data_IF_439080842833
#
_entry.id   IF_439080842833
#
_cell.length_a   1.000
_cell.length_b   1.000
_cell.length_c   1.000
_cell.angle_alpha   90.00
_cell.angle_beta   90.00
_cell.angle_gamma   90.00
#
_symmetry.space_group_name_H-M   'P 1'
#
loop_
_entity.id
_entity.type
_entity.pdbx_description
1 polymer ?
#
# COMPACT_ATOMS: atom_id res chain seq x y z
N UNK A 1 7.94 9.08 -12.02
CA UNK A 1 7.43 8.90 -13.08
C UNK A 1 6.96 7.52 -13.73
N UNK A 2 7.20 6.34 -13.74
CA UNK A 2 7.38 5.53 -14.01
C UNK A 2 5.61 4.80 -14.25
N UNK A 3 4.95 4.88 -12.93
CA UNK A 3 3.89 4.94 -12.68
C UNK A 3 2.61 5.64 -13.63
N UNK A 4 3.34 6.65 -14.06
CA UNK A 4 2.35 7.77 -14.98
C UNK A 4 2.26 7.58 -16.53
N UNK A 5 3.68 6.68 -16.56
CA UNK A 5 4.01 6.53 -18.03
C UNK A 5 2.51 5.26 -18.50
N UNK A 6 1.50 5.09 -17.82
CA UNK A 6 0.79 4.40 -18.54
C UNK A 6 -0.59 5.05 -19.31
N UNK A 7 -0.42 6.33 -18.68
CA UNK A 7 -1.28 7.86 -19.05
C UNK A 7 -0.94 8.49 -20.58
N UNK A 8 0.56 8.00 -21.21
CA UNK A 8 0.90 8.42 -22.04
C UNK A 8 0.36 8.21 -23.16
N UNK A 9 0.07 9.31 -23.96
CA UNK A 9 -0.38 9.08 -25.71
C UNK A 9 0.47 9.28 -26.41
N UNK A 10 2.18 9.69 -26.42
CA UNK A 10 2.71 10.14 -27.37
C UNK A 10 3.30 9.07 -28.18
N UNK A 11 3.73 9.12 -29.40
CA UNK A 11 4.28 7.98 -30.19
C UNK A 11 5.57 8.38 -30.07
N UNK A 12 6.59 7.16 -30.76
CA UNK A 12 7.71 6.67 -31.04
C UNK A 12 8.51 8.15 -32.06
N UNK A 13 7.26 8.27 -32.47
CA UNK A 13 8.00 9.65 -33.70
C UNK A 13 8.14 11.03 -32.71
N UNK A 14 6.90 11.55 -32.45
CA UNK A 14 6.68 12.57 -31.37
C UNK A 14 7.83 12.52 -30.08
N UNK A 15 8.54 11.18 -29.86
CA UNK A 15 9.71 11.18 -29.26
C UNK A 15 10.72 11.84 -28.96
N UNK A 16 10.99 11.45 -30.44
CA UNK A 16 12.41 11.40 -30.99
C UNK A 16 12.87 12.48 -31.58
N UNK A 17 11.48 13.53 -31.74
CA UNK A 17 11.54 14.72 -32.38
C UNK A 17 11.18 15.67 -31.49
N UNK A 18 11.06 15.20 -29.80
CA UNK A 18 10.83 16.28 -28.67
C UNK A 18 9.54 17.64 -29.24
N UNK A 19 8.49 16.63 -29.72
CA UNK A 19 7.40 18.04 -30.48
C UNK A 19 7.38 18.82 -29.29
N UNK A 20 6.14 19.95 -29.65
CA UNK A 20 5.52 20.64 -28.47
C UNK A 20 4.66 19.98 -27.59
N UNK A 21 4.19 18.95 -28.13
CA UNK A 21 3.35 18.42 -27.81
C UNK A 21 4.07 17.04 -26.94
N UNK A 22 4.50 16.61 -27.39
CA UNK A 22 5.69 15.82 -26.27
C UNK A 22 6.10 16.39 -24.93
N UNK A 23 6.74 17.61 -25.23
CA UNK A 23 6.99 18.65 -24.03
C UNK A 23 5.74 18.96 -23.14
N UNK A 24 4.65 19.32 -23.49
CA UNK A 24 3.40 19.30 -22.82
C UNK A 24 3.24 17.95 -22.22
N UNK A 25 2.88 16.94 -22.51
CA UNK A 25 2.34 16.00 -21.32
C UNK A 25 4.06 15.24 -20.63
N UNK A 26 4.94 15.44 -21.18
CA UNK A 26 5.75 15.20 -20.20
C UNK A 26 5.70 15.97 -18.83
N UNK A 27 5.36 18.02 -18.92
CA UNK A 27 5.57 18.58 -18.18
C UNK A 27 4.02 18.00 -17.16
N UNK A 28 3.00 17.65 -17.61
CA UNK A 28 1.74 17.30 -17.06
C UNK A 28 2.34 16.02 -16.15
N UNK A 29 2.85 15.29 -17.26
CA UNK A 29 3.07 14.00 -16.02
C UNK A 29 4.17 14.03 -14.85
N UNK A 30 5.14 14.99 -14.94
CA UNK A 30 5.94 15.57 -14.26
C UNK A 30 5.22 16.32 -12.70
N UNK A 31 4.38 17.09 -13.27
CA UNK A 31 3.63 17.34 -12.06
C UNK A 31 2.55 16.74 -11.38
N UNK A 32 2.00 16.35 -12.32
CA UNK A 32 0.99 14.61 -11.11
C UNK A 32 2.03 13.90 -10.34
N UNK A 33 3.15 13.45 -11.02
CA UNK A 33 3.96 12.90 -10.26
C UNK A 33 4.45 13.63 -9.16
N UNK A 34 4.61 14.81 -9.11
CA UNK A 34 5.07 15.76 -8.15
C UNK A 34 4.12 15.87 -7.45
N UNK A 35 2.89 15.95 -7.58
CA UNK A 35 1.21 15.88 -6.85
C UNK A 35 1.27 14.64 -5.63
N UNK A 36 1.54 13.44 -6.78
CA UNK A 36 1.40 12.26 -5.82
C UNK A 36 2.60 12.14 -4.99
N UNK A 37 3.62 12.71 -5.06
CA UNK A 37 4.72 12.93 -3.88
C UNK A 37 4.31 13.52 -3.15
N UNK A 38 3.68 15.02 -2.83
CA UNK A 38 2.75 15.82 -2.23
C UNK A 38 2.11 15.11 -0.91
N UNK A 39 1.72 14.27 -1.65
CA UNK A 39 0.32 13.40 -1.19
C UNK A 39 0.41 12.09 -0.29
N UNK A 40 1.56 11.82 -0.82
CA UNK A 40 2.55 10.45 0.03
C UNK A 40 3.36 11.63 1.39
N UNK A 41 3.44 12.57 0.99
CA UNK A 41 4.85 13.08 2.18
C UNK A 41 6.13 12.75 1.80
N UNK A 42 6.30 12.48 0.21
CA UNK A 42 8.05 12.45 -0.21
C UNK A 42 8.23 13.39 -1.35
N UNK A 43 7.76 14.32 -1.36
CA UNK A 43 7.86 16.17 -2.22
C UNK A 43 9.60 16.14 -1.86
N UNK A 44 9.94 16.24 -0.78
CA UNK A 44 11.23 16.55 -0.40
C UNK A 44 12.24 15.56 -0.79
N UNK A 45 11.82 14.54 -1.05
CA UNK A 45 13.34 13.41 -1.28
C UNK A 45 12.87 13.17 -2.84
N UNK A 46 12.26 14.10 -3.65
CA UNK A 46 11.92 13.82 -5.25
C UNK A 46 13.40 13.39 -6.03
N UNK A 47 14.89 14.34 -5.57
CA UNK A 47 15.49 14.01 -6.25
C UNK A 47 16.47 13.05 -5.78
N UNK A 48 16.23 12.52 -4.53
CA UNK A 48 16.71 10.88 -3.93
C UNK A 48 16.60 9.86 -4.62
N UNK A 49 17.74 9.11 -4.73
CA UNK A 49 17.67 7.52 -5.21
C UNK A 49 16.88 6.95 -4.19
N UNK A 50 15.85 6.10 -5.04
CA UNK A 50 14.63 5.09 -4.22
C UNK A 50 15.35 4.48 -2.81
N UNK A 51 16.52 3.89 -3.23
CA UNK A 51 17.38 2.80 -2.48
C UNK A 51 18.10 3.69 -1.54
N UNK A 52 18.30 4.88 -1.58
CA UNK A 52 18.53 5.42 -0.10
C UNK A 52 17.52 6.26 0.77
N UNK A 53 16.20 5.94 0.46
CA UNK A 53 15.32 5.86 1.33
C UNK A 53 15.26 5.38 2.41
N UNK A 54 14.83 5.44 3.52
CA UNK A 54 14.29 4.59 5.01
C UNK A 54 13.14 3.48 4.35
N UNK A 55 13.47 2.48 4.60
CA UNK A 55 12.52 1.63 4.39
C UNK A 55 10.90 1.52 4.41
N UNK A 56 10.36 2.16 5.29
CA UNK A 56 9.13 2.90 5.22
C UNK A 56 8.94 4.03 4.63
N UNK A 57 9.65 4.50 3.61
CA UNK A 57 9.78 5.65 2.74
C UNK A 57 9.90 5.26 1.84
N UNK A 58 10.21 3.73 1.15
CA UNK A 58 10.19 2.99 0.22
C UNK A 58 8.61 2.50 0.02
N UNK A 59 8.35 1.95 1.10
CA UNK A 59 6.86 0.93 0.62
C UNK A 59 5.98 2.49 0.47
N UNK A 60 6.16 3.21 1.12
CA UNK A 60 5.21 4.89 0.95
C UNK A 60 5.21 5.27 -0.94
N UNK A 61 6.49 4.94 -0.81
CA UNK A 61 6.75 5.62 -2.56
C UNK A 61 6.35 4.22 -3.94
N UNK A 62 6.17 3.03 -2.61
CA UNK A 62 5.57 1.97 -3.82
C UNK A 62 4.29 2.26 -4.18
N UNK A 63 3.07 2.30 -2.97
CA UNK A 63 2.21 2.91 -2.95
C UNK A 63 1.62 4.06 -3.54
N UNK A 64 2.64 5.38 -3.92
CA UNK A 64 2.74 6.34 -5.02
C UNK A 64 3.16 5.96 -6.08
N UNK A 65 3.42 5.02 -6.56
CA UNK A 65 3.49 4.51 -8.16
C UNK A 65 2.25 4.22 -8.25
N UNK A 66 1.32 3.29 -7.47
CA UNK A 66 0.01 2.53 -7.81
C UNK A 66 -0.95 3.49 -7.88
N UNK A 67 -0.84 4.60 -6.80
CA UNK A 67 -1.97 5.70 -6.86
C UNK A 67 -0.99 6.95 -8.31
N UNK A 68 -0.20 6.83 -9.09
CA UNK A 68 0.43 7.62 -10.23
C UNK A 68 -0.19 6.77 -11.15
N UNK A 69 -0.86 5.80 -11.34
CA UNK A 69 -1.61 5.08 -12.18
C UNK A 69 -3.13 5.46 -12.54
N UNK A 70 -3.43 6.64 -11.30
CA UNK A 70 -5.15 6.51 -11.45
C UNK A 70 -5.96 5.64 -11.06
N UNK A 71 -5.10 4.44 -9.98
CA UNK A 71 -6.08 3.26 -9.42
C UNK A 71 -6.64 3.91 -8.21
N UNK A 72 -7.94 3.16 -7.76
CA UNK A 72 -8.71 3.53 -7.14
C UNK A 72 -8.61 2.27 -5.70
N UNK A 73 -8.37 1.31 -5.99
CA UNK A 73 -8.23 0.36 -5.81
C UNK A 73 -6.67 0.28 -5.31
N UNK A 74 -6.02 -0.41 -4.33
CA UNK A 74 -4.67 -0.41 -4.12
C UNK A 74 -4.81 -2.08 -3.22
N UNK A 75 -3.66 -2.73 -3.98
CA UNK A 75 -3.60 -4.24 -3.43
C UNK A 75 -2.21 -3.68 -2.49
N UNK A 76 -2.55 -4.40 -1.10
CA UNK A 76 -0.96 -4.50 -0.58
C UNK A 76 -0.73 -5.95 0.11
N UNK A 77 0.18 -6.71 -0.33
CA UNK A 77 0.35 -7.82 -0.30
C UNK A 77 1.64 -7.66 1.31
N UNK A 78 1.62 -7.57 2.25
CA UNK A 78 2.13 -7.86 4.01
C UNK A 78 3.20 -6.41 3.69
N UNK A 79 2.29 -5.79 3.59
CA UNK A 79 3.46 -4.42 3.70
C UNK A 79 3.82 -4.23 4.74
N UNK A 80 4.27 -4.56 6.02
CA UNK A 80 4.24 -4.01 7.33
C UNK A 80 5.61 -5.20 7.30
N UNK A 81 5.64 -6.21 6.61
CA UNK A 81 6.99 -7.17 6.76
C UNK A 81 8.02 -6.99 6.58
N UNK A 82 8.76 -7.43 7.61
CA UNK A 82 10.38 -6.57 8.26
C UNK A 82 10.34 -5.36 8.72
N UNK A 83 9.19 -4.64 9.28
CA UNK A 83 9.70 -3.34 10.13
C UNK A 83 9.77 -3.25 11.45
N UNK A 84 9.91 -2.16 11.96
CA UNK A 84 9.99 -2.35 13.15
C UNK A 84 8.49 -1.53 13.61
N UNK A 85 8.47 -1.64 14.91
CA UNK A 85 6.95 -1.21 15.45
C UNK A 85 6.53 0.41 15.18
N UNK A 86 7.60 1.09 14.75
CA UNK A 86 7.36 2.73 14.85
C UNK A 86 6.82 2.78 12.95
N UNK A 87 7.99 1.69 12.53
CA UNK A 87 7.42 2.13 10.45
C UNK A 87 6.40 1.11 10.41
N UNK A 88 6.46 0.27 11.71
CA UNK A 88 4.65 -0.14 10.93
C UNK A 88 3.18 0.38 11.48
N UNK A 89 3.63 1.06 12.46
CA UNK A 89 2.74 2.42 13.15
C UNK A 89 2.74 3.80 12.17
N UNK A 90 3.99 4.04 11.72
CA UNK A 90 3.75 5.22 10.66
C UNK A 90 3.13 4.86 8.89
N UNK A 91 3.58 3.37 8.70
CA UNK A 91 2.82 3.23 7.43
C UNK A 91 1.12 2.72 7.77
N UNK A 92 0.50 2.02 8.79
CA UNK A 92 -0.72 2.04 9.56
C UNK A 92 -1.72 3.71 9.29
N UNK A 93 -1.11 4.62 10.17
CA UNK A 93 -1.33 6.27 9.72
C UNK A 93 -1.57 6.59 8.21
N UNK A 94 -0.12 5.97 7.30
CA UNK A 94 -0.53 6.58 5.91
C UNK A 94 -1.35 5.72 5.20
N UNK A 95 -2.00 4.54 5.67
CA UNK A 95 -3.05 3.47 4.61
C UNK A 95 -4.14 4.45 5.56
N UNK A 96 -4.30 4.43 6.78
CA UNK A 96 -5.54 5.19 7.12
C UNK A 96 -5.78 6.67 6.51
N UNK A 97 -4.65 7.14 6.00
CA UNK A 97 -4.53 8.55 5.65
C UNK A 97 -5.52 8.55 3.83
N UNK A 98 -4.92 7.29 3.35
CA UNK A 98 -5.17 7.18 2.04
C UNK A 98 -6.52 6.82 1.88
N UNK A 99 -7.36 5.82 3.08
CA UNK A 99 -9.13 5.77 3.32
C UNK A 99 -9.76 6.77 3.03
N UNK A 100 -8.84 8.08 4.20
CA UNK A 100 -9.78 9.33 4.32
C UNK A 100 -9.75 9.74 2.64
N UNK A 101 -8.56 9.81 1.89
CA UNK A 101 -8.76 10.66 0.73
C UNK A 101 -9.12 10.35 -0.18
N UNK A 102 -10.07 8.70 -0.37
CA UNK A 102 -11.07 8.34 -0.91
C UNK A 102 -10.60 6.92 -1.60
N UNK A 103 -9.17 6.53 -1.29
CA UNK A 103 -8.25 5.32 -1.86
C UNK A 103 -9.41 3.84 -1.16
N UNK A 104 -9.53 2.76 -1.66
CA UNK A 104 -9.38 1.50 -1.03
C UNK A 104 -9.06 0.94 -0.95
N UNK A 105 -8.41 0.07 0.15
CA UNK A 105 -7.62 -0.69 0.51
C UNK A 105 -7.78 -2.17 0.38
N UNK A 106 -7.04 -2.96 0.18
CA UNK A 106 -7.08 -4.26 0.14
C UNK A 106 -5.89 -5.34 0.46
N UNK A 107 -6.01 -5.59 1.91
CA UNK A 107 -4.52 -5.88 2.11
C UNK A 107 -4.28 -7.17 2.82
N UNK A 108 -3.51 -7.76 2.58
CA UNK A 108 -3.18 -9.09 2.99
C UNK A 108 -2.19 -9.23 4.10
N UNK A 109 -2.79 -9.41 5.14
CA UNK A 109 -1.27 -9.28 6.48
C UNK A 109 -2.15 -10.70 7.33
N UNK A 110 -0.67 -10.85 8.01
CA UNK A 110 -1.21 -12.06 8.94
C UNK A 110 -0.47 -11.32 10.69
N UNK A 111 -0.29 -10.40 10.56
CA UNK A 111 0.31 -9.82 11.97
C UNK A 111 -1.85 -9.11 12.44
N UNK A 112 -2.39 -9.81 13.16
CA UNK A 112 -3.28 -9.42 14.17
C UNK A 112 -3.44 -8.79 14.53
N UNK A 113 -2.68 -7.72 15.00
CA UNK A 113 -2.18 -6.57 15.18
C UNK A 113 -2.65 -5.10 14.36
N UNK A 114 -2.07 -5.47 13.55
CA UNK A 114 -2.29 -4.21 12.38
C UNK A 114 -3.54 -5.09 11.60
N UNK A 115 -4.05 -5.81 11.55
CA UNK A 115 -5.16 -6.38 10.61
C UNK A 115 -6.48 -5.94 11.76
N UNK A 116 -6.37 -5.30 12.88
CA UNK A 116 -7.31 -5.21 13.91
C UNK A 116 -7.60 -3.54 13.74
N UNK A 117 -6.22 -2.95 13.76
CA UNK A 117 -6.27 -1.76 13.87
C UNK A 117 -6.64 -1.36 13.05
N UNK A 118 -6.51 -1.69 11.75
CA UNK A 118 -6.75 -0.85 10.70
C UNK A 118 -8.23 -0.89 9.32
N UNK A 119 -7.98 -2.49 9.20
CA UNK A 119 -9.54 -2.90 8.63
C UNK A 119 -10.88 -2.38 9.16
N UNK A 120 -11.64 -2.14 8.27
CA UNK A 120 -12.85 -1.82 8.31
C UNK A 120 -14.02 -3.16 8.59
N UNK A 121 -13.53 -4.54 7.44
CA UNK A 121 -13.79 -5.52 7.07
C UNK A 121 -12.75 -6.47 7.08
N UNK A 122 -13.01 -7.56 7.98
CA UNK A 122 -11.44 -8.68 7.60
C UNK A 122 -12.27 -10.29 6.80
N UNK A 123 -11.53 -10.63 6.10
CA UNK A 123 -11.89 -11.94 5.51
C UNK A 123 -10.50 -12.79 6.51
N UNK A 124 -11.04 -13.86 6.76
CA UNK A 124 -10.08 -14.61 7.59
C UNK A 124 -10.14 -16.46 6.85
N UNK A 125 -8.75 -16.39 6.15
CA UNK A 125 -8.74 -17.71 4.85
C UNK A 125 -7.58 -18.38 5.96
N UNK A 126 -7.67 -19.74 6.10
CA UNK A 126 -7.10 -20.89 6.61
C UNK A 126 -6.82 -21.81 5.79
N UNK A 127 -5.56 -22.32 5.42
CA UNK A 127 -5.41 -23.16 4.17
C UNK A 127 -5.77 -22.93 3.06
N UNK A 128 -6.30 -22.12 2.33
CA UNK A 128 -6.56 -21.59 1.60
C UNK A 128 -8.74 -21.58 1.47
N UNK A 129 -9.28 -21.67 2.47
CA UNK A 129 -10.84 -21.71 2.87
C UNK A 129 -10.60 -20.85 3.33
N UNK A 130 -11.76 -20.05 3.63
CA UNK A 130 -12.42 -18.58 3.86
C UNK A 130 -13.44 -19.59 5.26
N UNK A 131 -12.74 -19.10 6.20
CA UNK A 131 -13.14 -19.72 7.83
C UNK A 131 -13.83 -18.54 8.91
N UNK A 132 -14.14 -17.28 8.33
CA UNK A 132 -14.41 -16.23 9.11
C UNK A 132 -14.51 -14.96 8.12
N UNK A 133 -15.56 -14.25 8.47
CA UNK A 133 -15.42 -12.87 7.66
C UNK A 133 -16.44 -11.73 8.41
N UNK A 134 -16.16 -10.38 8.89
CA UNK A 134 -16.72 -9.58 9.91
C UNK A 134 -15.80 -8.13 10.18
N UNK A 135 -16.59 -7.66 10.66
CA UNK A 135 -15.86 -6.36 11.58
C UNK A 135 -14.81 -7.08 12.34
N UNK A 136 -13.73 -6.23 12.39
CA UNK A 136 -12.69 -6.50 13.22
C UNK A 136 -13.30 -6.92 15.06
N UNK A 137 -14.21 -6.35 15.75
CA UNK A 137 -14.68 -6.85 17.23
C UNK A 137 -15.43 -8.21 16.79
N UNK A 138 -16.07 -8.18 15.76
CA UNK A 138 -16.65 -10.10 15.41
C UNK A 138 -15.49 -11.14 15.51
N UNK A 139 -14.36 -10.64 15.20
CA UNK A 139 -13.73 -11.42 13.87
C UNK A 139 -12.23 -11.60 15.52
N UNK A 140 -12.01 -11.34 16.35
CA UNK A 140 -11.88 -11.11 17.62
C UNK A 140 -12.33 -11.72 18.75
N UNK A 141 -13.72 -11.85 18.45
CA UNK A 141 -14.34 -13.03 19.41
C UNK A 141 -14.69 -14.32 18.49
N UNK A 142 -14.34 -14.81 17.27
CA UNK A 142 -14.88 -15.74 16.80
C UNK A 142 -13.60 -16.34 17.35
N UNK A 143 -14.77 -17.54 17.65
CA UNK A 143 -13.56 -18.88 18.66
C UNK A 143 -12.82 -19.63 17.50
N UNK A 144 -13.45 -19.80 15.93
CA UNK A 144 -12.34 -20.69 15.11
C UNK A 144 -11.26 -19.12 14.34
N UNK A 145 -11.23 -18.52 15.01
CA UNK A 145 -9.90 -17.63 14.74
C UNK A 145 -8.96 -17.67 16.24
N UNK A 146 -9.37 -17.59 16.78
CA UNK A 146 -9.26 -17.62 18.18
C UNK A 146 -8.60 -18.99 18.18
N UNK A 147 -8.95 -20.12 17.54
CA UNK A 147 -8.32 -21.59 17.63
C UNK A 147 -6.43 -21.55 16.59
N UNK A 148 -6.94 -20.99 15.51
CA UNK A 148 -6.34 -20.89 14.00
C UNK A 148 -4.97 -20.18 14.42
N UNK A 149 -5.27 -18.93 15.32
CA UNK A 149 -4.39 -17.73 15.40
C UNK A 149 -4.11 -17.39 16.19
N UNK A 150 -4.49 -17.51 17.24
CA UNK A 150 -4.22 -17.19 18.74
C UNK A 150 -4.31 -18.67 19.36
N UNK A 151 -4.78 -19.65 19.26
CA UNK A 151 -4.36 -21.12 20.14
C UNK A 151 -3.58 -21.66 20.20
N UNK A 152 -2.56 -21.25 18.98
CA UNK A 152 -1.48 -21.78 18.23
C UNK A 152 -0.25 -21.74 19.45
N UNK A 153 -0.23 -20.74 20.42
CA UNK A 153 0.91 -21.02 21.07
C UNK A 153 0.83 -21.52 22.08
N UNK A 154 -0.11 -21.71 22.71
CA UNK A 154 -0.69 -22.84 23.86
C UNK A 154 0.02 -24.35 23.57
N UNK A 155 -0.25 -24.62 22.36
CA UNK A 155 0.38 -26.31 22.48
C UNK A 155 1.87 -26.54 22.19
N UNK A 156 2.97 -25.16 21.85
CA UNK A 156 4.56 -24.99 22.18
C UNK A 156 4.82 -25.60 23.08
N UNK A 157 3.96 -25.39 24.16
CA UNK A 157 4.91 -25.30 25.61
C UNK A 157 4.25 -27.13 26.61
N UNK A 158 4.00 -28.14 25.69
CA UNK A 158 3.76 -29.02 25.67
C UNK A 158 4.20 -30.70 25.54
N UNK A 159 5.90 -30.76 24.37
CA UNK A 159 6.55 -31.31 24.20
C UNK A 159 7.86 -31.30 24.82
#
# INVERSE_FOLDING_TARGET
>A
LVGAHIKTKYDLASSIFRTKKFREEEDAITYDALKVLREVGLYDRKDDYASNLPYGDQRKLEIARAIATGAKLILLDEPAAGMNPQESHELMEFIRFLKKTGYTVLMIEHDMSVVMNISDRIYVIDHGKPIAEGLPEEIAKNQKVIDVYLGGSNNAAKN
#
